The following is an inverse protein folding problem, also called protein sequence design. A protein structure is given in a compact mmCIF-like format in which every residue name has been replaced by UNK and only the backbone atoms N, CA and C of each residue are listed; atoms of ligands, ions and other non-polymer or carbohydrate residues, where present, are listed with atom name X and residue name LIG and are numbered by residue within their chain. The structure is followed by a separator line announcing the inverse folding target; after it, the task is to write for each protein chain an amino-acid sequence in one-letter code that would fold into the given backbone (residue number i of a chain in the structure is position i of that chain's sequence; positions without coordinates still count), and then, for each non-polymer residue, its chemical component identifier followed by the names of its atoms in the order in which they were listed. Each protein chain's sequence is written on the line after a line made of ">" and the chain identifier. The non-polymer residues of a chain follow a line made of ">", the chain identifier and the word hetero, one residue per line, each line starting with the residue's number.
data_IF_717720165074
#
_entry.id   IF_717720165074
#
_cell.length_a   1.000
_cell.length_b   1.000
_cell.length_c   1.000
_cell.angle_alpha   90.00
_cell.angle_beta   90.00
_cell.angle_gamma   90.00
#
_symmetry.space_group_name_H-M   'P 1'
#
loop_
_entity.id
_entity.type
_entity.pdbx_description
1 polymer ?
#
# COMPACT_ATOMS: atom_id res chain seq x y z
N UNK A 1 21.42 9.29 -6.37
CA UNK A 1 20.24 10.57 -6.47
C UNK A 1 19.23 9.15 -5.97
N UNK A 2 18.42 8.67 -5.05
CA UNK A 2 17.39 8.16 -4.60
C UNK A 2 16.12 7.83 -6.34
N UNK A 3 16.25 8.09 -6.65
CA UNK A 3 15.45 8.00 -7.92
C UNK A 3 14.38 8.81 -7.57
N UNK A 4 13.29 9.76 -6.66
CA UNK A 4 12.49 9.97 -6.71
C UNK A 4 11.65 10.45 -7.75
N UNK A 5 10.30 10.36 -8.03
CA UNK A 5 9.94 10.72 -8.76
C UNK A 5 8.63 11.95 -8.22
N UNK A 6 8.63 13.19 -8.74
CA UNK A 6 7.58 13.80 -7.76
C UNK A 6 6.19 14.21 -8.38
N UNK A 7 5.34 14.08 -7.95
CA UNK A 7 3.90 13.95 -8.30
C UNK A 7 3.54 15.23 -8.63
N UNK A 8 2.92 15.06 -9.91
CA UNK A 8 2.65 15.91 -10.71
C UNK A 8 1.48 16.67 -10.02
N UNK A 9 0.74 18.17 -10.49
CA UNK A 9 -0.66 19.28 -9.82
C UNK A 9 -1.22 19.32 -11.69
N UNK A 10 -0.43 19.22 -12.58
CA UNK A 10 -1.35 19.63 -13.51
C UNK A 10 -1.31 18.46 -14.42
N UNK A 11 -2.33 18.21 -15.14
CA UNK A 11 -2.66 17.07 -16.28
C UNK A 11 -1.42 17.04 -17.32
N UNK A 12 -0.74 17.80 -17.75
CA UNK A 12 0.27 17.61 -18.32
C UNK A 12 0.84 16.39 -18.12
N UNK A 13 1.53 17.24 -16.75
CA UNK A 13 2.42 16.78 -15.75
C UNK A 13 2.45 15.45 -15.22
N UNK A 14 1.19 15.29 -14.79
CA UNK A 14 1.00 13.67 -14.57
C UNK A 14 0.77 12.79 -16.01
N UNK A 15 0.49 13.27 -17.31
CA UNK A 15 0.94 12.39 -19.11
C UNK A 15 2.57 11.74 -18.65
N UNK A 16 2.88 12.65 -18.38
CA UNK A 16 4.52 12.43 -18.49
C UNK A 16 4.74 12.01 -17.01
N UNK A 17 4.30 12.03 -16.43
CA UNK A 17 4.71 11.37 -14.67
C UNK A 17 3.89 9.64 -14.97
N UNK A 18 3.23 9.65 -16.05
CA UNK A 18 2.74 7.88 -16.66
C UNK A 18 3.54 7.60 -17.38
N UNK A 19 4.28 7.78 -18.65
CA UNK A 19 5.41 7.93 -19.24
C UNK A 19 6.44 7.31 -18.82
N UNK A 20 7.25 8.04 -17.85
CA UNK A 20 8.60 7.96 -17.23
C UNK A 20 8.22 6.50 -16.41
N UNK A 21 7.17 6.14 -15.50
CA UNK A 21 6.43 4.85 -14.93
C UNK A 21 6.63 4.06 -16.25
N UNK A 22 6.22 3.59 -17.30
CA UNK A 22 5.83 3.28 -17.96
C UNK A 22 7.49 2.80 -18.47
N UNK A 23 8.24 3.84 -19.19
CA UNK A 23 9.31 3.95 -19.45
C UNK A 23 10.51 3.04 -18.14
N UNK A 24 10.90 3.69 -17.07
CA UNK A 24 11.14 2.69 -16.20
C UNK A 24 10.85 1.46 -15.96
N UNK A 25 9.83 0.60 -15.98
CA UNK A 25 8.46 -0.44 -16.14
C UNK A 25 9.80 -1.19 -17.13
N UNK A 26 9.51 -0.90 -18.36
CA UNK A 26 10.22 -1.21 -20.12
C UNK A 26 11.93 -1.29 -19.53
N UNK A 27 12.38 -0.86 -18.71
CA UNK A 27 13.96 -0.49 -18.71
C UNK A 27 14.01 -1.42 -17.32
N UNK A 28 12.95 -2.49 -16.67
CA UNK A 28 13.04 -3.34 -15.86
C UNK A 28 13.75 -2.75 -14.47
N UNK A 29 13.28 -1.45 -14.48
CA UNK A 29 13.40 -1.21 -12.75
C UNK A 29 12.00 -1.23 -12.11
N UNK A 30 12.46 -1.17 -10.71
CA UNK A 30 11.05 -1.21 -9.92
C UNK A 30 10.67 -0.23 -9.59
N UNK A 31 9.37 -0.03 -9.50
CA UNK A 31 8.73 1.37 -9.02
C UNK A 31 7.95 0.77 -7.55
N UNK A 32 8.23 1.72 -6.51
CA UNK A 32 7.84 1.98 -5.11
C UNK A 32 6.58 2.87 -5.06
N UNK A 33 5.15 2.29 -4.94
CA UNK A 33 4.45 3.25 -4.31
C UNK A 33 4.09 3.09 -3.04
N UNK A 34 4.17 4.34 -2.17
CA UNK A 34 3.14 3.67 -0.88
C UNK A 34 1.68 4.16 -0.86
N UNK A 35 0.83 3.65 -1.16
CA UNK A 35 -0.34 3.80 -1.63
C UNK A 35 -1.44 4.36 -0.24
N UNK A 36 -0.63 4.67 1.09
CA UNK A 36 -1.91 5.30 2.16
C UNK A 36 -1.41 6.01 2.34
N UNK A 37 -0.36 6.93 1.45
CA UNK A 37 0.16 7.94 1.53
C UNK A 37 0.91 9.21 2.71
N UNK A 38 0.41 7.97 3.84
CA UNK A 38 0.63 9.03 4.98
C UNK A 38 1.65 7.86 5.83
N UNK A 39 2.77 8.01 6.58
CA UNK A 39 3.66 7.41 7.34
C UNK A 39 2.79 7.61 9.12
N UNK A 40 2.85 6.26 9.63
CA UNK A 40 2.22 6.56 10.85
C UNK A 40 2.83 5.32 11.68
N UNK A 41 3.84 5.84 12.29
CA UNK A 41 5.09 4.52 13.17
C UNK A 41 4.50 3.92 13.98
N UNK A 42 4.82 2.17 13.62
CA UNK A 42 4.39 1.66 14.22
C UNK A 42 2.97 1.12 14.61
N UNK A 43 2.17 1.34 12.76
CA UNK A 43 0.87 1.22 12.58
C UNK A 43 1.14 -0.20 12.69
N UNK A 44 -0.29 -1.07 13.37
CA UNK A 44 -0.59 -2.26 12.50
C UNK A 44 -1.79 -2.70 11.90
N UNK A 45 -2.33 -1.77 11.48
CA UNK A 45 -3.48 -2.00 10.65
C UNK A 45 -3.30 -0.91 9.13
N UNK A 46 -3.92 -1.62 8.20
CA UNK A 46 -3.69 -1.14 6.95
C UNK A 46 -5.11 0.38 6.49
N UNK A 47 -4.69 1.16 6.33
CA UNK A 47 -5.60 2.31 6.07
C UNK A 47 -6.21 1.91 4.87
N UNK A 48 -7.10 2.71 4.38
CA UNK A 48 -7.97 2.57 3.23
C UNK A 48 -7.47 3.36 2.51
N UNK A 49 -7.25 2.73 0.96
CA UNK A 49 -6.14 3.52 0.18
C UNK A 49 -6.92 3.61 -1.51
N UNK A 50 -6.48 4.52 -2.05
CA UNK A 50 -7.41 4.49 -3.16
C UNK A 50 -6.71 4.22 -4.04
N UNK A 51 -7.30 3.29 -5.21
CA UNK A 51 -7.08 2.50 -6.71
C UNK A 51 -6.21 3.17 -7.34
N UNK A 52 -5.72 4.67 -7.49
CA UNK A 52 -4.94 5.36 -8.53
C UNK A 52 -4.09 4.73 -8.64
N UNK A 53 -3.26 4.63 -7.44
CA UNK A 53 -1.81 3.84 -7.84
C UNK A 53 -1.57 2.43 -9.25
N UNK A 54 -2.81 1.72 -8.96
CA UNK A 54 -2.67 0.67 -9.39
C UNK A 54 -2.96 0.18 -10.95
N UNK A 55 -2.95 2.13 -11.82
CA UNK A 55 -3.54 2.36 -12.73
C UNK A 55 -2.49 1.75 -13.64
N UNK A 56 -0.85 1.95 -13.30
CA UNK A 56 0.13 2.22 -14.03
C UNK A 56 0.22 0.35 -14.45
N UNK A 57 0.40 -1.24 -13.07
CA UNK A 57 0.34 -1.37 -13.59
C UNK A 57 -0.55 -2.52 -14.44
N UNK A 58 -2.24 -1.98 -14.21
CA UNK A 58 -3.27 -2.24 -15.17
C UNK A 58 -3.00 -2.18 -16.64
N UNK A 59 -2.21 -0.92 -17.12
CA UNK A 59 -1.72 -0.19 -17.89
C UNK A 59 -0.86 -1.07 -19.08
N UNK A 60 0.13 -1.54 -17.90
CA UNK A 60 1.65 -2.18 -18.79
C UNK A 60 1.62 -3.42 -18.23
N UNK A 61 1.01 -4.30 -17.60
CA UNK A 61 1.18 -5.76 -17.36
C UNK A 61 1.90 -5.84 -15.79
N UNK A 62 2.45 -5.05 -15.63
CA UNK A 62 4.09 -5.05 -14.71
C UNK A 62 3.42 -6.18 -13.44
N UNK A 63 4.21 -6.72 -12.87
CA UNK A 63 4.10 -7.80 -11.84
C UNK A 63 3.57 -6.96 -10.51
N UNK A 64 2.78 -7.07 -9.64
CA UNK A 64 2.41 -6.06 -8.23
C UNK A 64 2.74 -7.04 -7.28
N UNK A 65 3.86 -6.61 -6.19
CA UNK A 65 4.03 -7.13 -4.79
C UNK A 65 3.54 -5.88 -4.09
N UNK A 66 3.17 -6.82 -2.66
CA UNK A 66 3.11 -5.85 -1.67
C UNK A 66 3.87 -6.25 -0.87
N UNK A 67 4.74 -4.89 0.43
CA UNK A 67 5.58 -4.88 1.52
C UNK A 67 4.48 -4.69 2.56
N UNK A 68 4.38 -5.20 3.56
CA UNK A 68 3.80 -5.26 4.98
C UNK A 68 5.23 -5.57 5.87
N UNK A 69 4.78 -4.34 6.69
CA UNK A 69 5.74 -4.68 8.04
C UNK A 69 5.07 -4.67 9.26
N UNK A 70 5.63 -5.90 10.07
CA UNK A 70 4.61 -6.06 11.08
C UNK A 70 6.05 -5.72 12.06
N UNK A 71 5.15 -5.54 13.67
CA UNK A 71 5.94 -5.69 14.55
C UNK A 71 5.68 -6.45 15.76
N UNK A 72 7.00 -7.15 16.28
CA UNK A 72 7.02 -7.81 17.33
C UNK A 72 7.69 -7.46 18.47
N UNK A 73 6.86 -8.08 19.42
CA UNK A 73 8.02 -8.06 21.04
C UNK A 73 9.13 -8.44 20.96
N UNK A 74 10.07 -7.63 21.38
CA UNK A 74 12.18 -8.16 20.99
C UNK A 74 11.98 -8.32 22.56
N UNK A 75 12.95 -9.30 22.92
CA UNK A 75 13.84 -8.55 24.96
C UNK A 75 14.55 -7.36 25.02
N UNK A 76 14.45 -6.92 23.90
CA UNK A 76 15.64 -5.54 23.74
C UNK A 76 14.22 -4.56 23.85
N UNK A 77 14.48 -3.66 24.16
CA UNK A 77 12.90 -2.23 24.04
C UNK A 77 12.97 -2.12 22.88
N UNK A 78 13.28 -2.38 21.69
CA UNK A 78 13.21 -2.07 20.53
C UNK A 78 11.76 -3.04 20.04
N UNK A 79 10.90 -2.93 19.05
CA UNK A 79 10.16 -3.56 18.07
C UNK A 79 11.24 -4.30 17.18
N UNK A 80 10.98 -5.13 16.92
CA UNK A 80 11.45 -6.75 15.70
C UNK A 80 10.54 -6.03 14.94
N UNK A 81 11.28 -5.83 13.41
CA UNK A 81 10.16 -5.46 12.35
C UNK A 81 10.44 -6.78 11.43
N UNK A 82 9.41 -7.35 10.71
CA UNK A 82 9.09 -8.88 10.01
C UNK A 82 9.02 -8.01 8.73
N UNK A 83 8.90 -7.62 7.71
CA UNK A 83 8.54 -7.70 6.24
C UNK A 83 8.50 -8.91 5.73
N UNK A 84 6.82 -9.08 5.42
CA UNK A 84 6.22 -9.71 4.56
C UNK A 84 6.39 -9.28 2.72
N UNK A 85 6.47 -9.96 1.88
CA UNK A 85 6.67 -9.77 0.85
C UNK A 85 5.15 -11.13 -0.01
N UNK A 86 3.97 -10.26 -0.43
CA UNK A 86 2.89 -11.17 -1.40
C UNK A 86 3.52 -10.77 -2.66
N UNK A 87 3.08 -11.51 -3.55
CA UNK A 87 2.58 -11.38 -5.18
C UNK A 87 3.68 -12.65 -5.53
N UNK A 88 4.12 -12.90 -6.88
CA UNK A 88 3.58 -11.23 -7.95
C UNK A 88 1.92 -11.35 -8.26
N UNK A 89 1.27 -10.35 -8.29
CA UNK A 89 -0.18 -10.14 -8.37
C UNK A 89 -0.69 -9.96 -9.98
N UNK A 90 -1.25 -10.32 -10.56
CA UNK A 90 -1.75 -9.90 -11.89
C UNK A 90 -3.01 -10.32 -12.16
N UNK A 91 -3.85 -9.35 -13.34
CA UNK A 91 -5.30 -9.07 -13.25
C UNK A 91 -5.37 -9.76 -14.95
N UNK A 92 -6.13 -10.39 -15.17
CA UNK A 92 -6.58 -10.71 -16.47
C UNK A 92 -8.20 -10.01 -17.00
N UNK A 93 -8.46 -9.25 -15.77
CA UNK A 93 -9.87 -8.21 -16.33
C UNK A 93 -9.58 -7.85 -18.06
N UNK A 94 -10.73 -7.67 -18.99
CA UNK A 94 -10.73 -7.26 -19.78
C UNK A 94 -10.89 -6.06 -20.28
N UNK A 95 -11.22 -4.84 -19.13
CA UNK A 95 -10.80 -3.62 -18.94
C UNK A 95 -9.71 -3.08 -17.94
N UNK A 96 -8.74 -2.12 -18.65
CA UNK A 96 -8.13 -1.44 -17.68
C UNK A 96 -8.37 -1.17 -16.44
N UNK A 97 -10.05 -0.75 -16.25
CA UNK A 97 -10.42 -0.05 -15.25
C UNK A 97 -11.01 -1.73 -14.24
N UNK A 98 -11.54 -2.53 -14.46
CA UNK A 98 -11.64 -3.64 -13.91
C UNK A 98 -10.12 -4.37 -13.54
N UNK A 99 -9.18 -4.22 -14.15
CA UNK A 99 -7.68 -4.78 -13.99
C UNK A 99 -7.11 -3.97 -12.89
N UNK A 100 -7.58 -2.66 -12.61
CA UNK A 100 -7.10 -1.53 -11.69
C UNK A 100 -8.04 -1.97 -10.77
N UNK A 101 -9.28 -2.12 -10.49
CA UNK A 101 -10.19 -2.39 -9.59
C UNK A 101 -9.62 -3.54 -8.79
N UNK A 102 -9.23 -4.76 -9.90
CA UNK A 102 -9.14 -6.38 -9.19
C UNK A 102 -7.34 -6.34 -8.30
N UNK A 103 -6.45 -5.41 -8.68
CA UNK A 103 -5.22 -5.23 -8.80
C UNK A 103 -5.31 -4.74 -7.11
N UNK A 104 -5.99 -3.61 -7.52
CA UNK A 104 -5.99 -3.13 -5.78
C UNK A 104 -7.03 -3.77 -4.75
N UNK A 105 -7.79 -4.56 -5.04
CA UNK A 105 -8.28 -5.46 -3.97
C UNK A 105 -7.86 -7.08 -3.69
N UNK A 106 -6.77 -7.11 -4.04
CA UNK A 106 -5.78 -8.47 -4.28
C UNK A 106 -4.63 -7.58 -3.27
N UNK A 107 -4.26 -6.72 -3.78
CA UNK A 107 -3.06 -6.31 -2.98
C UNK A 107 -3.91 -5.63 -1.65
N UNK A 108 -4.99 -5.14 -1.37
CA UNK A 108 -5.41 -4.96 -0.49
C UNK A 108 -5.80 -6.04 0.88
N UNK A 109 -6.52 -7.34 0.39
CA UNK A 109 -6.79 -8.21 1.27
C UNK A 109 -5.43 -8.65 1.78
N UNK A 110 -3.96 -8.57 0.67
CA UNK A 110 -2.83 -9.45 1.11
C UNK A 110 -2.14 -8.38 1.95
N UNK A 111 -2.47 -7.40 2.29
CA UNK A 111 -1.94 -6.59 2.79
C UNK A 111 -2.91 -6.67 4.44
N UNK A 112 -4.18 -6.46 4.47
CA UNK A 112 -4.88 -7.42 5.90
C UNK A 112 -4.55 -8.31 6.45
N UNK A 113 -4.41 -9.31 5.49
CA UNK A 113 -4.31 -10.78 5.82
C UNK A 113 -2.62 -10.31 6.68
N UNK A 114 -1.58 -9.53 6.40
CA UNK A 114 -0.43 -9.65 6.68
C UNK A 114 -0.58 -8.44 7.95
N UNK A 115 -1.46 -8.07 8.18
CA UNK A 115 -1.20 -6.89 9.06
C UNK A 115 -2.10 -7.18 10.48
N UNK A 116 -3.23 -8.93 10.08
CA UNK A 116 -4.10 -9.75 11.03
C UNK A 116 -3.39 -10.60 11.60
N UNK A 117 -2.04 -11.08 11.58
CA UNK A 117 -1.03 -11.97 11.81
C UNK A 117 -1.22 -11.69 13.66
N UNK A 118 -1.42 -12.47 14.53
CA UNK A 118 -1.58 -12.64 15.87
C UNK A 118 -0.54 -11.83 16.73
N UNK A 119 0.68 -12.30 15.75
CA UNK A 119 2.50 -11.55 16.30
C UNK A 119 2.33 -10.13 15.81
N UNK A 120 1.31 -9.57 15.34
CA UNK A 120 1.54 -7.92 14.83
C UNK A 120 1.02 -7.17 16.21
N UNK A 121 2.40 -7.04 17.15
CA UNK A 121 1.48 -6.11 18.42
C UNK A 121 2.15 -4.88 17.95
N UNK A 122 0.93 -4.35 18.71
CA UNK A 122 0.47 -2.90 18.79
C UNK A 122 1.22 -2.19 19.61
N UNK A 123 2.39 -1.41 19.34
CA UNK A 123 3.47 -0.69 20.38
C UNK A 123 2.86 0.83 20.34
N UNK A 124 2.13 1.39 19.34
CA UNK A 124 1.50 2.70 19.65
C UNK A 124 0.22 2.28 19.14
N UNK A 125 -0.95 3.09 19.90
CA UNK A 125 -2.36 2.77 19.58
C UNK A 125 -2.99 4.05 19.37
N UNK A 126 -3.55 4.17 18.08
CA UNK A 126 -3.63 5.67 17.37
C UNK A 126 -5.17 5.76 17.60
N UNK A 127 -5.66 6.81 18.06
CA UNK A 127 -7.27 7.39 18.38
C UNK A 127 -7.69 8.14 17.33
N UNK A 128 -8.96 8.09 17.19
CA UNK A 128 -9.40 8.54 16.26
C UNK A 128 -9.73 10.63 16.63
N UNK A 129 -9.45 11.40 16.07
CA UNK A 129 -9.30 12.68 15.71
C UNK A 129 -11.09 12.81 16.14
N UNK A 130 -11.84 13.75 16.22
CA UNK A 130 -13.35 14.33 16.56
C UNK A 130 -13.24 15.03 14.97
N UNK A 131 -13.76 14.80 13.97
CA UNK A 131 -13.79 15.13 12.63
C UNK A 131 -13.09 14.61 11.38
N UNK A 132 -12.44 13.87 11.90
CA UNK A 132 -11.99 12.95 10.84
C UNK A 132 -12.66 11.74 10.08
N UNK A 133 -13.41 12.88 8.79
CA UNK A 133 -14.20 11.97 8.05
C UNK A 133 -13.85 10.79 7.34
N UNK A 134 -14.34 9.45 7.83
CA UNK A 134 -14.11 9.10 6.88
C UNK A 134 -12.82 7.66 7.74
N UNK A 135 -12.09 7.43 8.45
CA UNK A 135 -11.18 6.86 9.72
C UNK A 135 -12.00 6.00 10.49
N UNK A 136 -12.98 5.16 10.44
CA UNK A 136 -13.94 4.74 11.39
C UNK A 136 -12.85 3.23 11.63
N UNK A 137 -11.88 3.29 12.70
CA UNK A 137 -11.08 2.26 12.73
C UNK A 137 -12.01 1.18 13.25
N UNK A 138 -12.08 0.03 12.79
CA UNK A 138 -12.43 -1.15 13.55
C UNK A 138 -11.11 -1.53 14.44
N UNK A 139 -11.00 -1.84 15.61
CA UNK A 139 -9.89 -2.98 15.83
C UNK A 139 -10.89 -4.38 15.21
N UNK A 140 -8.70 -4.73 15.01
CA UNK A 140 -8.62 -6.14 15.06
C UNK A 140 -9.46 -7.15 15.36
N UNK A 141 -10.25 -6.91 16.39
CA UNK A 141 -11.40 -7.86 17.13
C UNK A 141 -12.64 -7.56 17.14
N UNK A 142 -12.82 -6.19 16.26
CA UNK A 142 -14.45 -6.31 15.70
C UNK A 142 -14.77 -5.12 17.15
N UNK A 143 -14.41 -4.80 18.09
CA UNK A 143 -15.15 -3.74 19.05
C UNK A 143 -14.75 -2.37 18.31
N UNK A 144 -16.24 -1.66 18.77
CA UNK A 144 -15.92 -0.35 18.32
C UNK A 144 -15.29 0.40 19.79
N UNK A 145 -14.23 1.29 19.36
CA UNK A 145 -13.50 2.11 20.18
C UNK A 145 -14.26 3.15 19.95
#
# INVERSE_FOLDING_TARGET
>A
ALGALPIPSTRDGFRAFCTVIHQKIVEGSAVVIYPEAHIWPYATLIRPFSNVSFRYPAESGAPVYCFVNTYRRSKWHRPRIVTYIDGPFYSDEATKKARQNNLHRKVLEAMNRRANVPENYAFVHYKPMPGDRGDVRRNLNGEKM
#
